data_IF_979950261890
#
_entry.id   IF_979950261890
#
_cell.length_a   1.000
_cell.length_b   1.000
_cell.length_c   1.000
_cell.angle_alpha   90.00
_cell.angle_beta   90.00
_cell.angle_gamma   90.00
#
_symmetry.space_group_name_H-M   'P 1'
#
loop_
_entity.id
_entity.type
_entity.pdbx_description
1 polymer ?
#
# COMPACT_ATOMS: atom_id res chain seq x y z
N UNK A 1 18.07 18.29 4.16
CA UNK A 1 19.36 17.94 2.49
C UNK A 1 19.98 16.71 2.42
N UNK A 2 21.22 16.37 3.32
CA UNK A 2 22.27 15.09 3.49
C UNK A 2 21.49 13.60 3.55
N UNK A 3 20.45 13.62 3.85
CA UNK A 3 19.76 12.12 4.30
C UNK A 3 18.78 11.95 2.84
N UNK A 4 18.36 12.85 1.89
CA UNK A 4 17.46 12.65 1.29
C UNK A 4 18.45 11.81 -0.10
N UNK A 5 19.83 12.63 -0.66
CA UNK A 5 21.10 12.06 -1.12
C UNK A 5 21.61 11.06 -0.94
N UNK A 6 21.43 10.53 0.84
CA UNK A 6 21.81 9.23 1.03
C UNK A 6 20.67 8.22 0.64
N UNK A 7 19.00 8.44 1.05
CA UNK A 7 18.29 7.68 0.55
C UNK A 7 18.53 7.04 -0.94
N UNK A 8 18.66 8.50 -1.73
CA UNK A 8 19.21 8.32 -3.38
C UNK A 8 20.20 7.25 -3.49
N UNK A 9 21.08 7.74 -3.46
CA UNK A 9 22.15 6.95 -3.22
C UNK A 9 22.60 4.98 -3.53
N UNK A 10 21.54 4.95 -2.34
CA UNK A 10 21.41 3.31 -1.66
C UNK A 10 20.30 2.70 -2.72
N UNK A 11 19.15 3.74 -3.22
CA UNK A 11 18.32 3.70 -4.38
C UNK A 11 19.14 3.11 -5.82
N UNK A 12 20.23 4.02 -5.93
CA UNK A 12 20.75 3.85 -7.38
C UNK A 12 21.68 2.79 -7.89
N UNK A 13 22.01 1.57 -6.80
CA UNK A 13 22.62 0.94 -7.17
C UNK A 13 21.98 -0.66 -7.40
N UNK A 14 22.53 -1.09 -8.87
CA UNK A 14 22.16 -1.82 -9.22
C UNK A 14 21.83 -3.66 -8.79
N UNK A 15 22.12 -3.34 -7.76
CA UNK A 15 22.17 -4.84 -7.14
C UNK A 15 21.30 -4.91 -5.73
N UNK A 16 20.71 -3.89 -5.37
CA UNK A 16 19.86 -3.93 -3.82
C UNK A 16 18.53 -3.67 -4.79
N UNK A 17 17.57 -4.30 -4.30
CA UNK A 17 16.35 -4.27 -4.40
C UNK A 17 15.54 -2.84 -4.61
N UNK A 18 14.12 -3.12 -5.48
CA UNK A 18 13.87 -1.01 -5.38
C UNK A 18 13.41 -1.44 -4.22
N UNK A 19 13.82 0.18 -3.63
CA UNK A 19 13.10 0.17 -1.98
C UNK A 19 11.45 0.84 -2.42
N UNK A 20 10.66 0.63 -1.34
CA UNK A 20 9.43 1.11 -1.96
C UNK A 20 8.74 1.57 -0.22
N UNK A 21 8.16 3.18 -0.44
CA UNK A 21 8.22 3.94 0.79
C UNK A 21 6.44 3.20 0.85
N UNK A 22 5.86 2.84 2.25
CA UNK A 22 4.46 2.60 2.77
C UNK A 22 4.12 3.94 4.08
N UNK A 23 3.04 4.41 3.12
CA UNK A 23 2.29 5.16 4.33
C UNK A 23 0.89 4.18 5.13
N UNK A 24 0.73 4.30 5.93
CA UNK A 24 -0.06 3.60 6.82
C UNK A 24 -0.78 4.36 7.23
N UNK A 25 -1.44 4.97 6.41
CA UNK A 25 -2.95 5.56 7.01
C UNK A 25 -4.49 5.26 7.48
N UNK A 26 -4.98 4.97 8.78
CA UNK A 26 -5.80 4.84 9.01
C UNK A 26 -7.28 4.42 8.38
N UNK A 27 -7.35 5.12 7.62
CA UNK A 27 -8.41 5.14 6.29
C UNK A 27 -8.34 4.55 5.36
N UNK A 28 -6.73 4.92 4.66
CA UNK A 28 -6.11 4.57 3.52
C UNK A 28 -4.66 4.35 3.52
N UNK A 29 -4.19 3.47 2.75
CA UNK A 29 -2.50 3.07 2.82
C UNK A 29 -2.24 3.27 0.93
N UNK A 30 -0.84 4.15 0.98
CA UNK A 30 -0.31 4.51 -0.12
C UNK A 30 0.76 3.56 -0.44
N UNK A 31 1.50 2.73 -1.68
CA UNK A 31 2.51 2.51 -1.81
C UNK A 31 3.46 3.18 -2.99
N UNK A 32 4.68 3.73 -2.81
CA UNK A 32 5.24 4.62 -4.18
C UNK A 32 6.85 3.99 -3.92
N UNK A 33 7.34 3.73 -5.35
CA UNK A 33 8.48 2.91 -5.91
C UNK A 33 9.27 4.42 -5.93
N UNK A 34 10.28 4.61 -5.29
CA UNK A 34 11.87 5.63 -6.42
C UNK A 34 12.35 5.08 -7.35
N UNK A 35 12.02 4.92 -8.72
CA UNK A 35 12.49 4.43 -9.34
C UNK A 35 12.90 6.00 -10.62
N UNK A 36 13.69 5.85 -12.44
CA UNK A 36 13.74 6.83 -12.71
C UNK A 36 14.08 7.82 -11.85
N UNK A 37 14.64 8.46 -11.30
CA UNK A 37 15.05 9.46 -10.26
C UNK A 37 14.04 10.12 -10.24
N UNK A 38 12.99 9.38 -9.86
CA UNK A 38 11.36 10.33 -9.22
C UNK A 38 10.41 9.10 -8.59
N UNK A 39 9.51 10.00 -7.40
CA UNK A 39 8.91 8.93 -6.68
C UNK A 39 7.79 8.94 -7.99
N UNK A 40 7.24 7.31 -7.91
CA UNK A 40 5.87 6.75 -8.09
C UNK A 40 5.34 6.13 -7.33
N UNK A 41 3.68 7.04 -7.37
CA UNK A 41 2.56 6.19 -6.67
C UNK A 41 2.24 4.81 -7.52
N UNK A 42 1.96 3.55 -6.77
CA UNK A 42 1.72 1.94 -7.54
C UNK A 42 0.37 2.21 -7.40
N UNK A 43 0.01 2.33 -8.47
CA UNK A 43 -1.83 1.93 -8.29
C UNK A 43 -1.94 0.57 -8.17
N UNK A 44 -3.41 0.13 -7.65
CA UNK A 44 -3.86 -1.18 -6.92
C UNK A 44 -4.32 -1.80 -8.24
N UNK A 45 -4.49 -3.03 -8.28
CA UNK A 45 -5.32 -3.82 -9.37
C UNK A 45 -6.81 -3.05 -9.88
N UNK A 46 -7.28 -2.10 -9.41
CA UNK A 46 -8.46 -1.68 -9.48
C UNK A 46 -8.06 -0.35 -10.06
N UNK A 47 -6.70 -0.18 -10.48
CA UNK A 47 -6.35 1.35 -11.25
C UNK A 47 -6.69 2.66 -9.92
N UNK A 48 -6.36 2.12 -8.59
CA UNK A 48 -6.39 3.31 -7.76
C UNK A 48 -4.98 3.70 -7.25
N UNK A 49 -4.86 4.94 -6.49
CA UNK A 49 -3.44 5.00 -6.12
C UNK A 49 -3.37 5.42 -4.98
N UNK A 50 -4.45 4.72 -3.69
CA UNK A 50 -4.67 4.67 -2.60
C UNK A 50 -5.29 3.11 -1.99
N UNK A 51 -5.18 2.73 -1.10
CA UNK A 51 -5.78 1.45 -0.92
C UNK A 51 -7.13 1.24 0.42
N UNK A 52 -8.13 1.52 0.53
CA UNK A 52 -8.46 1.27 1.64
C UNK A 52 -7.71 0.29 2.56
N UNK A 53 -7.53 0.90 4.03
CA UNK A 53 -7.14 0.25 4.91
C UNK A 53 -7.78 -0.77 5.83
N UNK A 54 -8.93 -1.52 5.37
CA UNK A 54 -9.65 -2.85 5.52
C UNK A 54 -8.57 -4.08 5.46
N UNK A 55 -9.60 -4.57 6.34
CA UNK A 55 -9.23 -6.22 5.90
C UNK A 55 -10.35 -7.19 6.48
N UNK A 56 -10.65 -7.97 5.42
CA UNK A 56 -11.98 -9.10 5.85
C UNK A 56 -11.53 -10.40 5.70
N UNK A 57 -12.38 -11.34 6.71
CA UNK A 57 -12.20 -12.79 6.46
C UNK A 57 -13.28 -13.71 6.10
N UNK A 58 -12.85 -14.48 5.31
CA UNK A 58 -14.16 -15.32 5.03
C UNK A 58 -13.63 -16.87 5.27
N UNK A 59 -14.25 -18.13 5.07
CA UNK A 59 -13.85 -19.17 5.67
C UNK A 59 -12.50 -20.13 4.80
N UNK A 60 -12.55 -19.22 3.92
CA UNK A 60 -11.14 -19.66 2.45
C UNK A 60 -10.04 -18.87 2.38
N UNK A 61 -10.33 -17.21 2.76
CA UNK A 61 -9.05 -16.62 2.45
C UNK A 61 -9.74 -15.20 3.27
N UNK A 62 -8.39 -14.22 3.11
CA UNK A 62 -8.71 -13.38 3.46
C UNK A 62 -8.35 -12.26 2.53
N UNK A 63 -9.53 -11.28 2.55
CA UNK A 63 -9.34 -10.26 1.78
C UNK A 63 -8.94 -8.71 2.04
N UNK A 64 -8.43 -8.13 1.39
CA UNK A 64 -7.76 -6.62 1.82
C UNK A 64 -7.94 -5.14 1.14
N UNK A 65 -7.86 -4.43 1.17
CA UNK A 65 -8.36 -3.28 0.75
C UNK A 65 -9.97 -2.92 0.05
N UNK A 66 -10.08 -2.89 -1.13
CA UNK A 66 -11.53 -2.45 -2.16
C UNK A 66 -12.17 -3.73 -2.11
N UNK A 67 -11.36 -4.77 -2.14
CA UNK A 67 -12.29 -6.13 -2.04
C UNK A 67 -12.96 -6.54 -0.35
N UNK A 68 -12.23 -6.13 0.89
CA UNK A 68 -12.16 -5.78 1.99
C UNK A 68 -13.80 -4.60 2.36
N UNK A 69 -13.48 -4.04 1.62
CA UNK A 69 -14.32 -2.98 1.60
C UNK A 69 -15.39 -2.96 1.20
N UNK A 70 -15.63 -3.63 0.30
CA UNK A 70 -17.01 -4.28 -0.33
C UNK A 70 -17.50 -5.41 0.75
N UNK A 71 -17.18 -6.04 0.94
CA UNK A 71 -17.22 -7.33 1.74
C UNK A 71 -18.24 -6.15 3.47
N UNK A 72 -17.75 -5.33 3.67
CA UNK A 72 -18.17 -4.77 5.06
C UNK A 72 -19.78 -4.69 4.81
N UNK A 73 -20.33 -4.55 4.29
CA UNK A 73 -21.51 -4.11 3.88
C UNK A 73 -22.51 -5.10 4.49
N UNK A 74 -22.03 -6.56 3.86
CA UNK A 74 -22.59 -7.89 3.76
C UNK A 74 -22.11 -8.83 5.33
N UNK A 75 -20.86 -8.60 5.87
CA UNK A 75 -20.37 -9.20 6.80
C UNK A 75 -19.19 -8.20 7.44
N UNK A 76 -20.11 -7.23 8.16
CA UNK A 76 -18.95 -6.20 8.86
C UNK A 76 -18.13 -7.63 10.83
N UNK A 77 -19.00 -8.03 10.87
CA UNK A 77 -18.37 -8.97 11.95
C UNK A 77 -17.29 -10.05 11.83
N UNK A 78 -16.66 -9.91 10.26
CA UNK A 78 -15.33 -10.41 9.75
C UNK A 78 -14.38 -9.75 9.66
N UNK A 79 -14.51 -8.26 9.43
CA UNK A 79 -13.88 -7.23 9.23
C UNK A 79 -13.38 -6.33 10.15
N UNK A 80 -12.03 -5.98 9.98
CA UNK A 80 -11.19 -5.14 10.77
C UNK A 80 -10.78 -3.83 9.79
N UNK A 81 -11.58 -2.60 10.59
CA UNK A 81 -10.97 -1.19 9.99
C UNK A 81 -11.10 -0.37 11.16
N UNK A 82 -10.82 0.94 10.76
CA UNK A 82 -10.90 2.32 11.78
C UNK A 82 -11.97 2.77 11.27
N UNK A 83 -13.42 2.95 12.23
CA UNK A 83 -14.28 3.58 12.29
C UNK A 83 -13.95 4.94 11.96
#
# INVERSE_FOLDING_TARGET
>A
MKSLNLFRKRMSNQGEGLAIGIDRGTTYSCVAVWQNERVEIIVNDQGNRTTPSYVAFTPTQSLVGDAAMNRVAKNPANSVFAS
#
